data_IF_180268180164
#
_entry.id   IF_180268180164
#
_cell.length_a   1.000
_cell.length_b   1.000
_cell.length_c   1.000
_cell.angle_alpha   90.00
_cell.angle_beta   90.00
_cell.angle_gamma   90.00
#
_symmetry.space_group_name_H-M   'P 1'
#
loop_
_entity.id
_entity.type
_entity.pdbx_description
1 polymer ?
#
# COMPACT_ATOMS: atom_id res chain seq x y z
N UNK A 1 -2.15 30.18 -17.45
CA UNK A 1 -2.70 29.88 -16.15
C UNK A 1 -1.81 29.10 -15.21
N UNK A 2 -1.64 30.24 -13.91
CA UNK A 2 -0.56 29.06 -12.95
C UNK A 2 -1.26 29.37 -11.60
N UNK A 3 -1.10 27.87 -11.93
CA UNK A 3 -1.69 26.80 -10.73
C UNK A 3 -1.07 27.17 -9.05
N UNK A 4 -2.23 27.93 -8.12
CA UNK A 4 -1.66 28.38 -6.91
C UNK A 4 -1.80 27.35 -6.05
N UNK A 5 -0.72 27.10 -5.16
CA UNK A 5 -0.34 26.17 -4.31
C UNK A 5 -1.23 25.72 -3.20
N UNK A 6 -2.17 24.75 -2.90
CA UNK A 6 -3.16 24.75 -1.93
C UNK A 6 -2.60 25.59 -0.41
N UNK A 7 -3.36 26.60 0.01
CA UNK A 7 -2.96 26.47 0.96
C UNK A 7 -2.97 26.28 2.39
N UNK A 8 -3.40 25.02 2.00
CA UNK A 8 -3.22 23.85 3.55
C UNK A 8 -3.10 22.24 2.90
N UNK A 9 -2.03 21.52 3.11
CA UNK A 9 -1.33 20.37 3.57
C UNK A 9 -2.61 19.67 3.53
N UNK A 10 -3.04 18.54 2.58
CA UNK A 10 -4.18 17.77 2.39
C UNK A 10 -3.95 16.61 3.66
N UNK A 11 -4.80 16.76 4.54
CA UNK A 11 -4.86 15.56 6.22
C UNK A 11 -3.80 14.53 6.04
N UNK A 12 -3.71 13.44 4.73
CA UNK A 12 -3.12 12.49 4.75
C UNK A 12 -1.66 12.79 4.06
N UNK A 13 -1.27 14.06 3.70
CA UNK A 13 0.70 14.30 3.67
C UNK A 13 0.78 14.37 5.00
N UNK A 14 0.56 14.41 6.55
CA UNK A 14 1.09 14.04 7.34
C UNK A 14 1.09 12.44 8.10
N UNK A 15 0.47 12.14 6.91
CA UNK A 15 0.48 10.39 7.75
C UNK A 15 1.28 9.74 7.32
N UNK A 16 2.00 8.65 7.77
CA UNK A 16 2.79 8.01 7.75
C UNK A 16 3.38 7.27 6.46
N UNK A 17 3.92 6.67 5.47
CA UNK A 17 4.14 5.88 4.28
C UNK A 17 3.00 4.37 4.46
N UNK A 18 2.65 3.61 3.75
CA UNK A 18 2.35 2.34 3.59
C UNK A 18 3.72 1.43 3.53
N UNK A 19 4.25 0.68 3.86
CA UNK A 19 5.39 0.48 3.69
C UNK A 19 5.44 -1.37 3.20
N UNK A 20 6.23 -1.66 1.91
CA UNK A 20 5.85 -3.21 1.78
C UNK A 20 7.53 -3.26 1.66
N UNK A 21 7.87 -4.61 2.67
CA UNK A 21 8.93 -5.40 3.08
C UNK A 21 9.21 -6.80 2.35
N UNK A 22 10.34 -6.75 2.06
CA UNK A 22 10.85 -8.65 1.61
C UNK A 22 10.31 -9.40 2.96
N UNK A 23 10.02 -10.53 2.81
CA UNK A 23 9.89 -11.27 4.28
C UNK A 23 10.80 -11.74 5.57
N UNK A 24 12.09 -12.06 3.96
CA UNK A 24 13.33 -12.85 4.66
C UNK A 24 14.53 -11.85 4.35
N UNK A 25 14.18 -10.59 4.98
CA UNK A 25 15.14 -9.53 4.39
C UNK A 25 16.12 -8.83 5.79
N UNK A 26 17.13 -8.73 6.25
CA UNK A 26 17.42 -8.38 7.05
C UNK A 26 16.69 -6.61 7.45
N UNK A 27 15.99 -6.44 8.57
CA UNK A 27 15.98 -5.44 9.46
C UNK A 27 16.21 -4.12 8.37
N UNK A 28 17.52 -3.78 8.18
CA UNK A 28 17.68 -2.75 7.98
C UNK A 28 18.07 -2.45 5.98
N UNK A 29 17.53 -3.91 5.60
CA UNK A 29 17.16 -4.04 4.12
C UNK A 29 15.66 -4.64 3.48
N UNK A 30 15.23 -4.94 4.30
CA UNK A 30 13.67 -5.19 4.43
C UNK A 30 12.75 -4.78 3.76
N UNK A 31 13.34 -3.15 3.84
CA UNK A 31 12.08 -2.28 2.91
C UNK A 31 12.18 -2.35 1.83
N UNK A 32 11.16 -2.29 0.96
CA UNK A 32 11.37 -2.72 -1.08
C UNK A 32 10.74 -1.07 -1.81
N UNK A 33 9.54 -1.15 -0.68
CA UNK A 33 8.56 0.23 -1.36
C UNK A 33 8.16 1.22 -0.25
N UNK A 34 7.82 2.18 -0.25
CA UNK A 34 7.00 3.21 0.39
C UNK A 34 5.97 3.70 -0.58
N UNK A 35 5.08 4.11 0.06
CA UNK A 35 3.73 4.61 -0.69
C UNK A 35 3.16 5.53 0.33
N UNK A 36 2.85 6.82 -0.48
CA UNK A 36 2.16 8.23 0.52
C UNK A 36 0.34 7.27 0.65
N UNK A 37 -0.37 7.90 1.25
CA UNK A 37 -1.84 7.64 1.43
C UNK A 37 -2.46 8.37 0.82
N UNK A 38 -2.55 8.30 -0.11
CA UNK A 38 -3.34 8.97 -1.38
C UNK A 38 -4.48 9.08 -1.27
N UNK A 39 -4.96 8.05 -1.38
CA UNK A 39 -6.09 7.66 -1.70
C UNK A 39 -7.58 7.35 -0.47
N UNK A 40 -8.57 8.09 -0.54
CA UNK A 40 -9.40 7.70 0.63
C UNK A 40 -10.18 6.74 0.61
N UNK A 41 -10.48 5.91 1.68
CA UNK A 41 -11.06 4.76 2.15
C UNK A 41 -12.18 4.66 3.05
N UNK A 42 -13.35 5.17 1.78
CA UNK A 42 -14.71 5.25 2.70
C UNK A 42 -15.21 3.77 3.19
N UNK A 43 -15.41 4.07 4.42
CA UNK A 43 -16.44 3.43 5.21
C UNK A 43 -17.65 3.71 4.55
N UNK A 44 -18.54 2.94 3.95
CA UNK A 44 -19.61 2.77 3.40
C UNK A 44 -20.57 2.89 4.71
N UNK A 45 -21.79 3.25 5.43
CA UNK A 45 -22.53 3.86 6.34
C UNK A 45 -22.31 4.49 7.30
N UNK A 46 -21.45 5.88 7.82
CA UNK A 46 -21.60 6.82 8.41
C UNK A 46 -21.48 8.23 8.00
N UNK A 47 -22.21 8.91 8.47
CA UNK A 47 -22.27 10.23 8.28
C UNK A 47 -21.36 11.28 8.51
N UNK A 48 -20.62 10.91 9.68
CA UNK A 48 -19.41 11.87 10.00
C UNK A 48 -18.14 10.84 10.20
N UNK A 49 -17.43 10.74 8.69
CA UNK A 49 -16.51 9.83 9.03
C UNK A 49 -15.39 10.30 9.01
N UNK A 50 -14.03 10.51 10.02
CA UNK A 50 -13.07 10.64 9.64
C UNK A 50 -12.43 9.87 8.65
N UNK A 51 -12.02 10.19 7.33
CA UNK A 51 -11.72 9.52 6.25
C UNK A 51 -10.42 9.00 6.89
N UNK A 52 -10.13 7.56 6.42
CA UNK A 52 -9.25 6.44 6.42
C UNK A 52 -8.18 6.67 5.04
N UNK A 53 -6.49 7.39 4.84
CA UNK A 53 -6.48 7.18 4.15
C UNK A 53 -5.40 5.76 3.83
N UNK A 54 -5.25 5.69 2.76
CA UNK A 54 -4.60 4.47 1.86
C UNK A 54 -3.95 4.45 0.28
N UNK A 55 -3.67 3.22 -0.02
CA UNK A 55 -3.11 3.54 -1.51
C UNK A 55 -3.77 2.17 -2.19
N UNK A 56 -4.47 2.49 -3.26
CA UNK A 56 -4.81 1.70 -4.37
C UNK A 56 -4.06 -0.27 -3.98
N UNK A 57 -4.52 -0.89 -3.81
CA UNK A 57 -4.12 -2.19 -4.11
C UNK A 57 -3.20 -2.56 -5.04
N UNK A 58 -4.19 -2.35 -6.01
CA UNK A 58 -3.47 -2.55 -7.60
C UNK A 58 -2.13 -1.57 -8.19
N UNK A 59 -2.07 -0.26 -7.79
CA UNK A 59 -0.83 0.35 -7.74
C UNK A 59 0.20 -0.06 -6.80
N UNK A 60 -0.07 -0.68 -5.58
CA UNK A 60 0.99 -0.98 -5.03
C UNK A 60 1.55 -2.55 -5.61
N UNK A 61 0.41 -3.78 -5.70
CA UNK A 61 0.80 -4.89 -6.34
C UNK A 61 1.90 -4.55 -7.75
N UNK A 62 1.44 -3.82 -8.61
CA UNK A 62 1.78 -3.54 -10.24
C UNK A 62 3.39 -2.87 -9.94
N UNK A 63 3.56 -1.67 -8.83
CA UNK A 63 5.03 -2.08 -8.50
C UNK A 63 5.74 -2.93 -7.97
N UNK A 64 5.27 -3.66 -7.57
CA UNK A 64 5.93 -5.24 -6.46
C UNK A 64 6.09 -6.44 -7.77
N UNK A 65 5.02 -6.50 -8.79
CA UNK A 65 5.64 -7.34 -9.72
C UNK A 65 6.35 -6.85 -10.75
N UNK A 66 6.58 -5.25 -10.86
CA UNK A 66 7.93 -4.65 -12.18
C UNK A 66 9.07 -4.87 -11.34
N UNK A 67 9.64 -4.41 -9.86
CA UNK A 67 10.58 -5.38 -9.10
C UNK A 67 10.49 -6.52 -8.90
N UNK A 68 10.17 -6.81 -9.43
CA UNK A 68 10.20 -8.65 -9.02
C UNK A 68 10.55 -9.38 -10.49
N UNK A 69 10.81 -8.64 -11.28
CA UNK A 69 10.96 -8.83 -12.76
C UNK A 69 9.58 -9.49 -13.77
N UNK A 70 8.25 -8.67 -13.25
CA UNK A 70 7.35 -9.08 -13.97
C UNK A 70 6.37 -9.99 -13.40
N UNK A 71 6.86 -10.78 -12.47
CA UNK A 71 6.32 -12.25 -11.53
C UNK A 71 4.64 -12.09 -11.11
N UNK A 72 3.96 -12.40 -12.24
CA UNK A 72 2.43 -12.13 -12.04
C UNK A 72 1.80 -13.23 -10.86
N UNK A 73 2.57 -14.04 -10.16
CA UNK A 73 1.75 -14.76 -9.37
C UNK A 73 2.33 -13.60 -7.87
N UNK A 74 3.28 -12.64 -7.85
CA UNK A 74 3.53 -11.70 -6.87
C UNK A 74 2.48 -11.58 -6.00
N UNK A 75 2.28 -11.57 -4.97
CA UNK A 75 1.01 -10.98 -3.67
C UNK A 75 1.66 -10.39 -2.23
N UNK A 76 0.59 -9.62 -2.00
CA UNK A 76 0.77 -8.95 -0.84
C UNK A 76 0.33 -10.14 0.46
N UNK A 77 0.80 -10.23 1.76
CA UNK A 77 0.24 -10.30 2.99
C UNK A 77 0.68 -9.39 3.77
N UNK A 78 -0.36 -9.68 5.13
CA UNK A 78 -0.02 -9.00 6.58
C UNK A 78 0.83 -9.21 7.38
N UNK A 79 1.55 -10.72 6.78
CA UNK A 79 2.39 -11.44 7.69
C UNK A 79 3.44 -11.74 7.15
N UNK A 80 4.96 -11.76 7.19
CA UNK A 80 5.83 -12.10 6.67
C UNK A 80 6.18 -13.69 6.62
N UNK A 81 5.18 -14.73 6.87
CA UNK A 81 4.68 -16.04 6.22
C UNK A 81 4.22 -15.71 5.39
N UNK A 82 3.36 -15.27 4.46
CA UNK A 82 2.46 -15.67 4.08
C UNK A 82 1.19 -16.08 4.30
N UNK A 83 1.24 -15.96 5.46
CA UNK A 83 -0.40 -16.89 5.62
C UNK A 83 -1.61 -15.82 6.03
N UNK A 84 -1.69 -14.38 5.97
CA UNK A 84 -2.73 -13.89 5.58
C UNK A 84 -2.63 -13.21 4.85
N UNK A 85 -3.09 -13.65 3.64
CA UNK A 85 -2.54 -13.05 1.72
C UNK A 85 -3.46 -11.47 1.96
N UNK A 86 -3.42 -10.40 1.11
CA UNK A 86 -4.52 -9.41 0.98
C UNK A 86 -5.30 -9.80 0.06
N UNK A 87 -7.00 -9.65 0.54
CA UNK A 87 -7.75 -10.69 -0.38
C UNK A 87 -8.74 -9.28 -1.13
N UNK A 88 -8.04 -7.77 -0.87
CA UNK A 88 -8.78 -6.95 -2.11
C UNK A 88 -9.02 -7.19 -3.01
N UNK A 89 -10.14 -6.46 -3.98
CA UNK A 89 -9.97 -5.91 -5.37
C UNK A 89 -8.77 -5.64 -5.38
N UNK A 90 -8.35 -5.05 -6.90
CA UNK A 90 -7.48 -4.35 -7.45
C UNK A 90 -7.99 -2.47 -7.12
N UNK A 91 -8.91 -2.54 -7.38
CA UNK A 91 -9.25 -1.29 -6.64
C UNK A 91 -9.66 -1.20 -4.93
N UNK A 92 -9.75 -1.66 -4.13
CA UNK A 92 -9.20 -2.02 -2.67
C UNK A 92 -8.04 -1.31 -1.74
N UNK A 93 -8.80 -0.58 -0.68
CA UNK A 93 -7.60 0.44 -0.48
C UNK A 93 -6.76 -0.44 0.55
N UNK A 94 -5.25 -0.63 0.61
CA UNK A 94 -4.80 -0.92 1.44
C UNK A 94 -4.40 0.03 2.67
N UNK A 95 -4.55 0.12 3.64
CA UNK A 95 -4.82 1.20 4.62
C UNK A 95 -4.26 0.77 6.07
N UNK A 96 -3.46 -0.57 6.12
CA UNK A 96 -2.53 -0.72 7.39
C UNK A 96 -0.96 -0.21 6.88
N UNK A 97 -0.07 0.24 7.62
CA UNK A 97 1.11 0.59 7.74
C UNK A 97 2.12 0.02 7.01
N UNK A 98 1.71 -1.65 6.88
CA UNK A 98 3.30 -2.53 6.49
C UNK A 98 2.46 -3.29 5.58
N UNK A 99 3.14 -3.85 4.83
CA UNK A 99 2.65 -5.58 4.14
C UNK A 99 4.15 -6.05 3.51
N UNK A 100 4.19 -7.34 3.42
CA UNK A 100 5.11 -8.17 2.74
C UNK A 100 5.07 -9.00 1.16
N UNK A 101 5.55 -8.63 0.40
CA UNK A 101 5.92 -9.23 -0.78
C UNK A 101 6.25 -10.46 -0.84
N UNK A 102 5.19 -11.43 -1.60
CA UNK A 102 6.06 -12.84 -1.57
C UNK A 102 5.51 -12.95 -3.29
N UNK A 103 6.65 -13.72 -3.36
CA UNK A 103 6.73 -14.62 -5.05
C UNK A 103 6.97 -15.99 -4.98
N UNK A 104 5.62 -16.46 -5.11
CA UNK A 104 5.88 -17.87 -5.23
C UNK A 104 7.19 -18.50 -6.14
N UNK A 105 7.68 -19.24 -5.82
CA UNK A 105 8.45 -19.97 -6.65
C UNK A 105 7.53 -21.09 -7.73
N UNK A 106 7.48 -21.11 -8.96
CA UNK A 106 7.02 -22.03 -9.80
C UNK A 106 7.64 -23.53 -9.93
#
# INVERSE_FOLDING_TARGET
>A
MLLQPPRRAAPQCGEPPIIVRHPHYPEHQRTLLRFPRLDAASRRDEVDCEYTYGVHHGTVLSACQIITGNASTAYLSRDHRGKMPVRLSYDGILTYGQYFLHVPQG
#
